data_IF_377635883663
#
_entry.id   IF_377635883663
#
_cell.length_a   1.000
_cell.length_b   1.000
_cell.length_c   1.000
_cell.angle_alpha   90.00
_cell.angle_beta   90.00
_cell.angle_gamma   90.00
#
_symmetry.space_group_name_H-M   'P 1'
#
loop_
_entity.id
_entity.type
_entity.pdbx_description
1 polymer ?
#
# COMPACT_ATOMS: atom_id res chain seq x y z
N UNK A 1 37.52 0.13 -55.51
CA UNK A 1 38.28 -0.06 -54.84
C UNK A 1 39.36 0.33 -53.93
N UNK A 2 38.93 -0.03 -52.83
CA UNK A 2 39.91 0.60 -51.27
C UNK A 2 39.31 -0.34 -50.35
N UNK A 3 40.47 -1.27 -50.03
CA UNK A 3 41.08 -2.20 -48.72
C UNK A 3 40.88 -1.63 -47.57
N UNK A 4 39.98 -1.70 -46.41
CA UNK A 4 40.78 -2.77 -45.73
C UNK A 4 41.21 -2.40 -44.36
N UNK A 5 40.30 -2.70 -42.92
CA UNK A 5 40.82 -2.60 -41.37
C UNK A 5 40.63 -2.96 -40.60
N UNK A 6 39.82 -3.94 -40.70
CA UNK A 6 39.38 -4.92 -39.32
C UNK A 6 39.95 -5.49 -38.19
N UNK A 7 39.98 -4.31 -37.51
CA UNK A 7 41.22 -4.30 -36.04
C UNK A 7 39.91 -5.15 -35.03
N UNK A 8 40.71 -6.70 -35.19
CA UNK A 8 40.08 -7.59 -34.14
C UNK A 8 40.83 -7.33 -32.74
N UNK A 9 39.62 -6.64 -31.79
CA UNK A 9 40.08 -6.50 -30.11
C UNK A 9 40.20 -8.05 -29.91
N UNK A 10 41.60 -8.38 -29.16
CA UNK A 10 41.57 -9.81 -28.66
C UNK A 10 41.87 -9.21 -27.83
N UNK A 11 40.45 -9.47 -26.55
CA UNK A 11 39.65 -9.46 -24.92
C UNK A 11 40.85 -10.43 -24.79
N UNK A 12 42.44 -10.44 -24.08
CA UNK A 12 43.11 -10.46 -23.14
C UNK A 12 42.28 -11.26 -21.44
N UNK A 13 41.87 -12.05 -21.59
CA UNK A 13 41.43 -12.46 -20.13
C UNK A 13 42.13 -12.44 -19.42
N UNK A 14 42.61 -11.82 -18.12
CA UNK A 14 43.56 -12.12 -16.94
C UNK A 14 42.94 -13.81 -16.39
N UNK A 15 43.12 -14.91 -16.59
CA UNK A 15 43.72 -15.66 -15.94
C UNK A 15 44.52 -15.35 -14.89
N UNK A 16 43.94 -15.36 -13.54
CA UNK A 16 44.55 -15.39 -12.03
C UNK A 16 43.46 -15.39 -11.16
N UNK A 17 42.93 -16.77 -10.93
CA UNK A 17 42.26 -17.11 -10.02
C UNK A 17 43.09 -18.15 -9.10
N UNK A 18 43.47 -16.78 -8.14
CA UNK A 18 44.68 -16.83 -7.20
C UNK A 18 43.97 -17.76 -6.44
N UNK A 19 44.39 -19.09 -5.73
CA UNK A 19 43.80 -19.85 -4.78
C UNK A 19 44.15 -19.50 -3.51
N UNK A 20 42.49 -19.24 -3.27
CA UNK A 20 42.33 -18.01 -1.28
C UNK A 20 42.33 -19.70 -1.12
N UNK A 21 43.14 -20.05 -0.14
CA UNK A 21 42.96 -21.40 0.63
C UNK A 21 41.94 -20.68 2.22
N UNK A 22 41.25 -22.32 1.83
CA UNK A 22 39.69 -21.84 2.63
C UNK A 22 40.05 -21.66 3.75
N UNK A 23 39.46 -20.46 4.59
CA UNK A 23 39.44 -19.80 6.01
C UNK A 23 39.56 -21.02 7.02
N UNK A 24 40.76 -20.64 8.20
CA UNK A 24 40.26 -21.69 8.85
C UNK A 24 39.47 -21.33 9.71
N UNK A 25 38.81 -22.85 10.62
CA UNK A 25 37.36 -22.21 11.59
C UNK A 25 37.99 -21.98 12.67
N UNK A 26 39.36 -21.02 12.67
CA UNK A 26 39.28 -20.23 13.88
C UNK A 26 39.09 -18.89 13.53
N UNK A 27 38.92 -18.57 12.25
CA UNK A 27 39.03 -17.16 11.76
C UNK A 27 37.59 -16.70 11.18
N UNK A 28 36.70 -18.16 11.40
CA UNK A 28 35.16 -18.01 10.79
C UNK A 28 34.68 -17.33 12.57
N UNK A 29 35.36 -18.19 13.34
CA UNK A 29 34.46 -17.68 14.82
C UNK A 29 35.53 -16.59 15.00
N UNK A 30 36.14 -16.21 14.82
CA UNK A 30 36.83 -14.81 15.42
C UNK A 30 35.71 -13.77 14.55
N UNK A 31 35.81 -14.03 13.17
CA UNK A 31 34.70 -12.75 12.43
C UNK A 31 33.49 -12.94 12.61
N UNK A 32 32.64 -14.21 12.85
CA UNK A 32 31.25 -14.39 13.61
C UNK A 32 31.20 -13.67 15.22
N UNK A 33 31.94 -13.80 15.73
CA UNK A 33 32.01 -13.01 17.21
C UNK A 33 32.20 -11.16 16.75
N UNK A 34 33.53 -10.93 15.29
CA UNK A 34 33.56 -9.63 16.19
C UNK A 34 32.28 -9.08 15.16
N UNK A 35 31.55 -9.55 14.39
CA UNK A 35 30.12 -9.15 13.94
C UNK A 35 28.91 -8.89 15.17
N UNK A 36 28.73 -10.18 15.68
CA UNK A 36 27.98 -10.45 17.13
C UNK A 36 28.54 -9.16 17.65
N UNK A 37 29.59 -8.52 18.19
CA UNK A 37 29.73 -7.76 18.96
C UNK A 37 29.81 -6.47 18.09
N UNK A 38 29.99 -6.52 17.52
CA UNK A 38 29.65 -5.10 16.54
C UNK A 38 28.05 -4.84 16.59
N UNK A 39 27.09 -6.13 15.98
CA UNK A 39 25.61 -5.52 15.90
C UNK A 39 25.25 -5.28 17.48
N UNK A 40 25.15 -6.08 18.37
CA UNK A 40 25.25 -5.60 19.99
C UNK A 40 25.61 -4.66 20.26
N UNK A 41 26.85 -3.90 19.92
CA UNK A 41 27.24 -2.24 20.12
C UNK A 41 26.15 -1.32 19.21
N UNK A 42 26.06 -1.86 17.75
CA UNK A 42 24.88 -0.78 17.45
C UNK A 42 23.71 -0.69 17.48
N UNK A 43 23.39 -1.83 17.71
CA UNK A 43 21.83 -2.21 18.56
C UNK A 43 21.61 -1.21 19.81
N UNK A 44 22.61 -1.53 20.48
CA UNK A 44 22.51 -0.54 22.01
C UNK A 44 22.85 0.74 21.59
N UNK A 45 23.54 1.84 20.62
CA UNK A 45 24.07 2.94 20.36
C UNK A 45 22.64 3.29 19.74
N UNK A 46 22.13 3.06 18.40
CA UNK A 46 20.73 2.98 18.08
C UNK A 46 19.27 2.98 18.77
N UNK A 47 19.38 1.90 19.28
CA UNK A 47 18.43 2.16 20.62
C UNK A 47 18.07 3.50 21.87
N UNK A 48 19.47 3.81 22.58
CA UNK A 48 19.39 5.19 23.31
C UNK A 48 19.25 5.88 22.09
N UNK A 49 19.83 6.31 21.07
CA UNK A 49 19.39 7.39 20.38
C UNK A 49 17.83 7.31 19.91
N UNK A 50 17.09 6.14 19.91
CA UNK A 50 15.80 6.07 19.25
C UNK A 50 14.84 6.90 20.32
N UNK A 51 15.51 6.49 21.61
CA UNK A 51 14.45 7.34 22.76
C UNK A 51 15.09 9.10 22.66
N UNK A 52 15.84 9.36 22.07
CA UNK A 52 16.19 10.97 22.33
C UNK A 52 15.92 11.90 21.30
N UNK A 53 15.31 13.03 21.66
CA UNK A 53 15.05 13.95 20.83
C UNK A 53 15.86 14.68 20.22
N UNK A 54 17.15 14.79 20.50
CA UNK A 54 18.25 15.97 20.75
C UNK A 54 19.08 15.34 18.72
N UNK A 55 20.07 16.08 18.81
CA UNK A 55 20.65 15.62 17.82
C UNK A 55 21.88 14.08 17.69
N UNK A 56 21.71 13.75 16.60
CA UNK A 56 22.88 12.33 16.71
C UNK A 56 24.09 12.63 17.53
N UNK A 57 24.58 11.35 18.46
CA UNK A 57 25.53 11.13 18.94
C UNK A 57 26.89 11.04 17.64
N UNK A 58 28.08 11.73 18.00
CA UNK A 58 29.42 11.52 17.09
C UNK A 58 29.48 9.90 16.79
N UNK A 59 29.05 9.27 18.08
CA UNK A 59 29.22 7.68 17.91
C UNK A 59 28.55 7.11 17.02
N UNK A 60 27.04 7.41 17.01
CA UNK A 60 25.98 7.27 15.96
C UNK A 60 26.44 7.35 14.91
N UNK A 61 26.69 8.45 14.48
CA UNK A 61 27.12 9.22 13.26
C UNK A 61 27.97 8.18 12.40
N UNK A 62 29.15 7.94 13.39
CA UNK A 62 30.56 7.01 12.86
C UNK A 62 29.80 5.76 12.61
N UNK A 63 29.55 5.09 13.47
CA UNK A 63 28.85 3.45 12.95
C UNK A 63 27.57 3.66 11.51
N UNK A 64 26.91 5.26 11.54
CA UNK A 64 26.38 4.56 10.40
C UNK A 64 27.63 4.62 9.51
N UNK A 65 28.26 5.81 9.02
CA UNK A 65 29.19 5.92 8.41
C UNK A 65 30.16 4.48 7.52
N UNK A 66 30.18 3.97 8.86
CA UNK A 66 31.19 2.65 8.85
C UNK A 66 31.21 1.47 8.48
N UNK A 67 29.49 0.92 9.31
CA UNK A 67 28.51 0.22 8.96
C UNK A 67 27.17 0.24 9.03
N UNK A 68 27.10 0.70 7.93
CA UNK A 68 25.54 1.33 7.20
C UNK A 68 25.09 0.24 7.16
N UNK A 69 24.94 -1.50 6.57
CA UNK A 69 24.37 -2.30 5.99
C UNK A 69 23.78 -2.89 7.62
N UNK A 70 24.84 -2.89 8.76
CA UNK A 70 24.55 -3.00 10.24
C UNK A 70 23.65 -2.49 10.97
N UNK A 71 23.94 -1.39 10.88
CA UNK A 71 22.66 -0.30 11.14
C UNK A 71 21.18 -0.49 10.58
N UNK A 72 21.27 0.02 8.97
CA UNK A 72 20.31 -0.59 8.68
C UNK A 72 19.53 -2.12 9.10
N UNK A 73 20.12 -3.26 9.18
CA UNK A 73 19.41 -4.52 9.91
C UNK A 73 18.66 -3.96 11.17
N UNK A 74 19.47 -3.29 12.01
CA UNK A 74 19.23 -3.11 13.53
C UNK A 74 17.30 -2.20 13.40
N UNK A 75 17.71 -0.79 12.36
CA UNK A 75 16.40 -0.45 11.82
C UNK A 75 15.35 -1.66 11.43
N UNK A 76 15.63 -2.33 10.82
CA UNK A 76 14.80 -3.16 10.23
C UNK A 76 13.89 -4.13 11.28
N UNK A 77 14.28 -4.71 12.46
CA UNK A 77 13.95 -5.66 13.20
C UNK A 77 12.85 -4.60 14.06
N UNK A 78 12.96 -3.58 14.14
CA UNK A 78 11.70 -2.30 14.85
C UNK A 78 10.61 -2.02 14.10
N UNK A 79 11.03 -1.46 12.35
CA UNK A 79 10.14 -0.94 11.51
C UNK A 79 9.04 -2.33 11.12
N UNK A 80 8.29 -2.58 12.10
CA UNK A 80 7.27 -3.59 11.31
C UNK A 80 5.88 -2.87 11.98
N UNK A 81 4.90 -3.52 11.58
CA UNK A 81 3.34 -3.35 12.23
C UNK A 81 3.28 -3.72 13.42
N UNK A 82 2.49 -2.86 14.29
CA UNK A 82 2.21 -3.08 15.81
C UNK A 82 3.32 -3.00 16.60
N UNK A 83 4.73 -3.10 16.55
CA UNK A 83 5.73 -2.60 17.11
C UNK A 83 5.57 -1.38 17.70
N UNK A 84 5.91 -1.61 19.25
CA UNK A 84 5.99 -0.44 19.60
C UNK A 84 6.45 1.54 19.88
N UNK A 85 7.63 0.44 18.90
CA UNK A 85 8.85 1.38 19.21
C UNK A 85 9.41 1.61 17.13
N UNK A 86 8.33 1.72 16.84
CA UNK A 86 8.00 1.64 15.20
C UNK A 86 8.18 2.93 14.84
N UNK A 87 7.59 4.02 15.89
CA UNK A 87 7.78 5.44 15.90
C UNK A 87 8.71 6.28 15.92
N UNK A 88 9.49 5.78 16.99
CA UNK A 88 10.93 6.33 17.48
C UNK A 88 11.56 5.66 16.22
N UNK A 89 11.72 4.85 15.91
CA UNK A 89 13.01 4.18 15.15
C UNK A 89 12.88 4.70 13.34
N UNK A 90 11.40 4.87 13.60
CA UNK A 90 11.03 5.54 11.97
C UNK A 90 11.76 7.42 12.09
N UNK A 91 10.85 7.44 12.72
CA UNK A 91 11.87 9.08 13.16
C UNK A 91 13.47 9.43 13.65
N UNK A 92 13.97 7.92 14.07
CA UNK A 92 15.35 8.13 13.77
C UNK A 92 16.17 8.08 12.72
N UNK A 93 15.02 7.45 11.91
CA UNK A 93 15.90 7.00 10.40
C UNK A 93 15.89 8.13 9.53
N UNK A 94 14.80 8.83 9.96
CA UNK A 94 14.59 10.01 9.14
C UNK A 94 15.71 11.04 9.76
N UNK A 95 16.49 11.44 11.08
CA UNK A 95 17.65 11.89 11.61
C UNK A 95 19.03 11.30 10.84
N UNK A 96 18.64 9.93 10.68
CA UNK A 96 20.03 9.68 10.05
C UNK A 96 19.90 10.07 8.97
N UNK A 97 18.67 9.80 7.91
CA UNK A 97 19.28 10.80 6.40
C UNK A 97 19.24 11.87 6.21
N UNK A 98 18.92 12.27 7.12
CA UNK A 98 19.10 14.07 6.98
C UNK A 98 20.76 14.17 7.54
N UNK A 99 20.88 13.45 8.16
CA UNK A 99 22.64 14.01 8.91
C UNK A 99 23.83 12.77 8.26
N UNK A 100 23.42 11.98 7.21
CA UNK A 100 24.50 10.80 6.90
C UNK A 100 24.89 11.53 5.13
N UNK A 101 25.86 10.92 5.05
CA UNK A 101 26.77 10.67 3.33
C UNK A 101 25.83 10.38 2.34
N UNK A 102 26.21 10.31 1.22
CA UNK A 102 26.17 9.48 0.23
C UNK A 102 26.26 7.57 0.54
N UNK A 103 26.88 7.45 1.09
CA UNK A 103 27.12 6.10 1.16
C UNK A 103 26.46 5.43 2.10
N UNK A 104 25.45 6.09 3.16
CA UNK A 104 24.73 5.36 3.74
C UNK A 104 22.94 5.45 3.01
N UNK A 105 23.14 6.42 2.26
CA UNK A 105 21.73 6.80 1.36
C UNK A 105 22.17 5.22 0.34
N UNK A 106 23.09 5.18 -0.24
CA UNK A 106 23.35 4.15 -1.36
C UNK A 106 23.41 2.72 -0.74
N UNK A 107 23.52 2.52 0.62
CA UNK A 107 23.71 1.58 1.45
C UNK A 107 21.79 1.13 1.74
N UNK A 108 21.31 2.30 1.65
CA UNK A 108 19.73 1.96 1.96
C UNK A 108 18.95 2.08 1.02
N UNK A 109 19.62 2.55 -0.69
CA UNK A 109 18.56 2.39 -1.92
C UNK A 109 19.01 0.49 -2.43
N UNK A 110 20.16 0.19 -1.86
CA UNK A 110 20.39 -1.50 -1.79
C UNK A 110 19.15 -2.15 -1.02
N UNK A 111 19.21 -1.87 -0.18
CA UNK A 111 17.77 -2.83 1.07
C UNK A 111 16.50 -2.90 0.54
N UNK A 112 15.97 -3.66 -0.56
CA UNK A 112 14.87 -4.03 -0.64
C UNK A 112 13.92 -4.31 0.72
N UNK A 113 14.62 -5.01 1.75
CA UNK A 113 13.72 -5.28 2.52
C UNK A 113 13.37 -3.88 3.69
N UNK A 114 14.25 -2.97 3.73
CA UNK A 114 13.69 -2.06 4.14
C UNK A 114 12.73 -1.72 3.85
N UNK A 115 12.74 -1.03 2.32
CA UNK A 115 11.86 -0.39 1.54
C UNK A 115 10.27 -1.48 1.58
N UNK A 116 10.62 -2.85 1.55
CA UNK A 116 9.21 -3.49 1.67
C UNK A 116 8.20 -2.98 3.31
N UNK A 117 9.03 -3.13 4.19
CA UNK A 117 9.16 -2.83 5.65
C UNK A 117 8.11 -0.85 5.62
N UNK A 118 9.16 -0.46 4.95
CA UNK A 118 8.42 1.06 4.82
C UNK A 118 7.14 1.26 3.90
N UNK A 119 7.09 0.67 3.14
CA UNK A 119 6.12 0.62 2.44
C UNK A 119 4.64 -0.49 2.89
N UNK A 120 4.94 -1.18 3.74
CA UNK A 120 4.41 -2.10 4.85
C UNK A 120 3.72 -1.09 5.76
N UNK A 121 4.22 -0.48 6.31
CA UNK A 121 3.76 0.37 7.60
C UNK A 121 2.88 1.80 7.10
N UNK A 122 3.28 2.51 5.62
CA UNK A 122 2.48 3.02 5.16
C UNK A 122 0.90 2.64 4.43
N UNK A 123 1.03 1.51 4.22
CA UNK A 123 -0.25 1.23 3.53
C UNK A 123 -0.85 0.47 4.42
N UNK A 124 -0.33 0.02 5.95
CA UNK A 124 -0.92 -0.74 7.05
C UNK A 124 -2.72 0.07 7.63
N UNK A 125 -3.49 -0.89 7.87
CA UNK A 125 -4.78 -0.38 8.37
C UNK A 125 -4.28 -0.03 9.72
N UNK A 126 -4.73 1.08 10.46
CA UNK A 126 -4.47 1.73 11.56
C UNK A 126 -5.31 2.14 11.92
N UNK A 127 -5.68 0.85 13.45
CA UNK A 127 -6.13 1.26 14.60
C UNK A 127 -5.92 1.71 15.92
N UNK A 128 -6.38 2.90 16.39
CA UNK A 128 -5.69 3.56 17.44
C UNK A 128 -5.15 4.78 16.99
N UNK A 129 -4.92 5.30 18.02
CA UNK A 129 -3.85 6.87 17.63
C UNK A 129 -2.00 6.79 17.33
N UNK A 130 -1.48 5.84 18.06
CA UNK A 130 -0.43 5.21 17.94
C UNK A 130 -0.03 4.45 16.09
N UNK A 131 -1.01 3.81 16.35
CA UNK A 131 -0.26 3.30 14.61
C UNK A 131 -1.23 4.19 13.69
N UNK A 132 -1.65 5.41 14.02
CA UNK A 132 -2.21 6.08 12.79
C UNK A 132 -1.02 7.36 12.82
N UNK A 133 -0.09 7.36 13.90
CA UNK A 133 1.39 8.35 13.43
C UNK A 133 2.33 7.64 13.65
N UNK A 134 2.48 6.71 13.69
CA UNK A 134 3.32 5.53 12.82
C UNK A 134 3.06 5.48 11.33
N UNK A 135 1.66 5.53 10.90
CA UNK A 135 1.56 5.29 9.25
C UNK A 135 1.87 6.65 9.09
N UNK A 136 1.11 7.55 9.71
CA UNK A 136 1.46 9.15 8.86
C UNK A 136 3.21 9.72 8.68
N UNK A 137 3.77 9.22 9.41
CA UNK A 137 5.04 9.10 9.89
C UNK A 137 5.81 8.52 8.60
N UNK A 138 5.24 7.18 8.17
CA UNK A 138 6.08 6.54 7.39
C UNK A 138 5.52 7.16 5.67
N UNK A 139 4.78 7.57 5.75
CA UNK A 139 3.65 8.01 4.21
C UNK A 139 4.24 9.60 4.37
N UNK A 140 4.38 10.91 5.32
CA UNK A 140 5.53 11.86 5.03
C UNK A 140 6.92 11.24 4.67
N UNK A 141 7.58 10.41 5.01
CA UNK A 141 9.27 9.89 5.09
C UNK A 141 9.08 9.62 3.34
N UNK A 142 8.26 8.81 2.88
CA UNK A 142 8.27 8.29 1.71
C UNK A 142 8.04 9.26 1.00
N UNK A 143 7.07 10.11 1.25
CA UNK A 143 7.13 11.17 -0.08
C UNK A 143 8.19 12.16 -0.03
N UNK A 144 9.23 12.79 1.17
CA UNK A 144 10.57 13.29 1.71
C UNK A 144 11.18 12.80 0.73
N UNK A 145 11.41 11.10 0.71
CA UNK A 145 12.60 10.65 -0.03
C UNK A 145 12.14 10.54 -1.50
N UNK A 146 10.73 10.82 -2.54
CA UNK A 146 10.61 11.21 -3.22
C UNK A 146 10.79 12.72 -3.65
N UNK A 147 11.40 13.35 -3.25
CA UNK A 147 11.64 14.61 -3.08
C UNK A 147 13.02 14.57 -3.24
N UNK A 148 13.83 14.16 -1.76
CA UNK A 148 15.17 14.44 -1.81
C UNK A 148 15.98 13.27 -3.31
N UNK A 149 15.53 12.54 -3.30
CA UNK A 149 16.19 11.36 -4.18
C UNK A 149 15.61 11.12 -5.75
N UNK A 150 14.98 12.41 -6.44
CA UNK A 150 14.34 12.14 -7.49
C UNK A 150 15.28 12.19 -8.57
N UNK A 151 16.53 13.13 -8.38
CA UNK A 151 17.66 13.70 -9.27
C UNK A 151 18.18 12.69 -9.35
N UNK A 152 19.09 11.66 -7.91
CA UNK A 152 19.85 11.25 -8.22
C UNK A 152 19.63 9.51 -8.82
N UNK A 153 20.17 8.96 -9.82
CA UNK A 153 20.19 7.95 -10.34
C UNK A 153 20.34 6.53 -9.94
N UNK A 154 21.38 6.16 -8.35
CA UNK A 154 21.56 5.35 -7.75
C UNK A 154 20.38 5.20 -7.07
N UNK A 155 19.38 5.97 -6.62
CA UNK A 155 19.14 6.66 -5.32
C UNK A 155 17.59 6.17 -5.96
N UNK A 156 17.30 6.13 -7.36
CA UNK A 156 16.07 5.92 -7.79
C UNK A 156 15.04 5.15 -7.23
N UNK A 157 15.26 3.31 -6.63
CA UNK A 157 14.38 2.94 -5.72
C UNK A 157 13.73 3.26 -4.53
N UNK A 158 14.56 4.60 -3.99
CA UNK A 158 14.09 5.64 -2.81
C UNK A 158 12.80 6.38 -3.08
N UNK A 159 13.25 6.75 -3.95
CA UNK A 159 12.68 8.06 -4.92
C UNK A 159 10.89 7.10 -5.50
N UNK A 160 11.28 6.26 -6.08
CA UNK A 160 9.83 5.58 -5.97
C UNK A 160 8.91 4.79 -5.16
N UNK A 161 9.06 4.74 -4.04
CA UNK A 161 8.52 4.34 -2.70
C UNK A 161 7.12 5.24 -2.85
N UNK A 162 6.93 6.65 -3.05
CA UNK A 162 5.78 7.16 -2.54
C UNK A 162 4.74 6.16 -3.63
N UNK A 163 5.47 5.83 -4.95
CA UNK A 163 4.51 5.62 -5.78
C UNK A 163 4.33 4.20 -5.89
N UNK A 164 5.08 3.36 -5.15
CA UNK A 164 4.34 1.98 -5.08
C UNK A 164 3.36 2.27 -3.62
N UNK A 165 3.35 2.78 -2.87
CA UNK A 165 2.42 3.07 -2.25
C UNK A 165 1.26 3.40 -3.11
N UNK A 166 0.98 4.26 -3.59
CA UNK A 166 -0.16 4.99 -4.31
C UNK A 166 -1.16 3.57 -5.47
N UNK A 167 0.06 2.93 -5.82
CA UNK A 167 0.07 1.53 -6.59
C UNK A 167 -0.75 0.42 -5.72
N UNK A 168 -0.19 0.42 -4.81
CA UNK A 168 -0.93 -0.87 -3.90
C UNK A 168 -2.42 0.18 -3.61
N UNK A 169 -2.56 1.10 -3.01
CA UNK A 169 -3.56 1.61 -2.30
C UNK A 169 -4.68 2.17 -3.47
N UNK A 170 -4.29 2.41 -4.50
CA UNK A 170 -5.24 3.17 -5.46
C UNK A 170 -5.67 4.50 -5.37
N UNK A 171 -4.73 4.96 -4.49
CA UNK A 171 -4.79 6.32 -3.79
C UNK A 171 -3.98 7.47 -3.98
N UNK A 172 -4.16 8.76 -4.00
CA UNK A 172 -2.66 9.21 -4.20
C UNK A 172 -2.68 9.33 -2.23
N UNK A 173 -1.38 9.57 -2.37
CA UNK A 173 -0.62 9.76 -0.69
C UNK A 173 -0.54 10.79 -0.42
N UNK A 174 -0.72 12.57 -0.98
CA UNK A 174 -0.64 13.51 -0.38
C UNK A 174 -2.18 13.77 -0.07
N UNK A 175 -3.29 13.19 -0.59
CA UNK A 175 -4.51 13.41 -0.55
C UNK A 175 -4.71 12.42 0.58
N UNK A 176 -4.43 11.35 0.89
CA UNK A 176 -4.40 10.14 2.07
C UNK A 176 -3.86 11.61 3.10
N UNK A 177 -2.86 11.68 3.20
CA UNK A 177 -2.83 12.49 4.40
C UNK A 177 -3.02 13.74 4.46
N UNK A 178 -3.33 14.33 3.04
CA UNK A 178 -4.44 15.73 3.98
C UNK A 178 -5.75 15.27 4.23
N UNK A 179 -6.74 14.28 3.95
CA UNK A 179 -8.14 13.37 4.97
C UNK A 179 -7.63 13.22 6.12
N UNK A 180 -6.00 12.77 6.65
CA UNK A 180 -5.86 12.30 8.15
C UNK A 180 -5.61 13.80 8.64
N UNK A 181 -5.29 15.02 8.54
CA UNK A 181 -5.11 15.84 9.22
C UNK A 181 -6.11 16.31 9.11
N UNK A 182 -7.54 16.33 9.01
CA UNK A 182 -9.00 16.86 9.12
C UNK A 182 -9.52 15.97 10.11
N UNK A 183 -9.31 16.98 11.38
CA UNK A 183 -10.25 16.58 12.44
C UNK A 183 -11.57 16.34 12.22
N UNK A 184 -12.71 15.54 11.64
CA UNK A 184 -13.93 15.87 11.81
C UNK A 184 -14.46 15.79 13.39
N UNK A 185 -15.27 16.43 13.96
CA UNK A 185 -15.90 16.94 14.86
C UNK A 185 -17.01 16.04 14.48
N UNK A 186 -17.30 14.92 15.21
CA UNK A 186 -18.46 13.86 15.25
C UNK A 186 -19.46 14.74 16.00
N UNK A 187 -20.10 15.74 15.32
CA UNK A 187 -21.21 16.19 16.02
C UNK A 187 -22.51 15.24 16.43
N UNK A 188 -22.96 15.09 18.10
CA UNK A 188 -23.95 14.38 17.96
C UNK A 188 -25.45 14.88 17.52
N UNK A 189 -26.01 13.88 17.11
CA UNK A 189 -27.38 14.17 15.84
C UNK A 189 -28.29 14.97 16.96
N UNK A 190 -28.49 16.09 16.68
CA UNK A 190 -29.56 16.94 17.24
C UNK A 190 -31.05 15.88 17.33
N UNK A 191 -31.92 15.72 18.48
CA UNK A 191 -32.70 15.34 18.21
C UNK A 191 -34.02 15.26 16.40
N UNK A 192 -33.82 16.24 16.02
CA UNK A 192 -34.41 16.98 14.90
C UNK A 192 -33.62 16.58 13.27
N UNK A 193 -32.30 16.40 13.96
CA UNK A 193 -32.05 15.50 12.69
C UNK A 193 -31.80 13.93 12.60
N UNK A 194 -32.98 13.20 13.82
CA UNK A 194 -32.80 11.99 13.61
C UNK A 194 -34.32 11.72 13.10
N UNK A 195 -34.18 11.35 11.92
CA UNK A 195 -35.34 10.64 10.88
C UNK A 195 -36.00 9.43 11.47
N UNK A 196 -37.12 9.11 12.45
CA UNK A 196 -37.53 8.02 12.49
C UNK A 196 -38.11 7.44 11.20
N UNK A 197 -37.70 6.80 10.85
CA UNK A 197 -38.10 5.91 9.39
C UNK A 197 -38.61 4.31 10.42
N UNK A 198 -40.19 4.94 11.29
CA UNK A 198 -41.40 3.81 11.39
C UNK A 198 -41.51 3.19 10.56
N UNK A 199 -41.69 1.51 10.67
CA UNK A 199 -42.34 0.99 9.50
C UNK A 199 -43.44 1.39 9.65
N UNK A 200 -44.25 1.95 8.20
CA UNK A 200 -45.83 2.15 8.61
C UNK A 200 -46.49 1.22 8.35
N UNK A 201 -46.97 0.43 9.58
CA UNK A 201 -47.88 -0.31 10.25
C UNK A 201 -49.19 0.30 9.84
N UNK A 202 -49.64 0.08 8.89
CA UNK A 202 -51.00 0.83 8.06
C UNK A 202 -51.70 -0.46 9.09
N UNK A 203 -52.96 0.28 9.71
CA UNK A 203 -53.54 0.11 11.17
C UNK A 203 -54.75 -0.91 10.15
N UNK A 204 -54.42 -2.41 10.57
CA UNK A 204 -55.71 -3.17 9.32
C UNK A 204 -56.74 -3.56 11.00
N UNK A 205 -57.73 -2.38 10.12
CA UNK A 205 -58.98 -2.57 10.71
C UNK A 205 -59.69 -3.74 11.07
N UNK A 206 -59.72 -4.58 12.34
CA UNK A 206 -60.21 -5.68 12.15
C UNK A 206 -61.63 -5.71 11.59
N UNK A 207 -61.41 -6.83 10.54
CA UNK A 207 -62.52 -7.49 9.92
C UNK A 207 -62.34 -9.00 9.94
N UNK A 208 -63.90 -9.68 10.86
CA UNK A 208 -64.27 -10.61 10.77
C UNK A 208 -63.98 -12.39 10.02
N UNK A 209 -63.39 -13.13 10.38
CA UNK A 209 -64.16 -14.25 9.83
C UNK A 209 -62.60 -14.67 8.69
N UNK A 210 -62.44 -16.27 8.22
CA UNK A 210 -61.43 -17.02 7.64
C UNK A 210 -61.69 -16.83 6.38
N UNK A 211 -61.26 -16.31 5.81
CA UNK A 211 -60.32 -16.02 4.32
C UNK A 211 -58.91 -16.59 3.99
N UNK A 212 -58.52 -17.55 3.18
CA UNK A 212 -57.24 -18.05 2.76
C UNK A 212 -56.52 -17.02 2.22
N UNK A 213 -55.69 -16.55 3.06
CA UNK A 213 -54.87 -15.57 2.49
C UNK A 213 -53.86 -16.34 2.31
N UNK A 214 -53.88 -15.67 0.69
CA UNK A 214 -52.92 -16.34 0.08
C UNK A 214 -51.74 -15.33 0.06
N UNK A 215 -50.81 -16.31 0.41
CA UNK A 215 -49.40 -15.82 1.04
C UNK A 215 -48.64 -15.30 0.02
N UNK A 216 -48.00 -14.04 0.14
CA UNK A 216 -46.60 -13.99 -1.07
C UNK A 216 -45.84 -14.91 -0.92
N UNK A 217 -44.99 -15.48 -2.06
CA UNK A 217 -44.12 -16.12 -1.94
C UNK A 217 -42.98 -15.93 -2.26
N UNK A 218 -41.77 -16.29 -1.29
CA UNK A 218 -40.01 -16.09 -1.68
C UNK A 218 -39.83 -16.66 -2.57
N UNK A 219 -38.91 -16.32 -3.96
CA UNK A 219 -38.28 -16.87 -4.93
C UNK A 219 -37.28 -17.64 -4.30
N UNK A 220 -36.86 -18.92 -4.35
CA UNK A 220 -35.82 -19.64 -3.85
C UNK A 220 -34.67 -19.51 -4.61
N UNK A 221 -34.49 -18.94 -5.76
CA UNK A 221 -33.28 -18.14 -5.99
C UNK A 221 -32.62 -16.99 -5.81
N UNK A 222 -33.52 -16.54 -5.81
CA UNK A 222 -33.15 -14.59 -5.65
C UNK A 222 -33.99 -13.79 -4.83
N UNK A 223 -34.16 -14.65 -3.59
CA UNK A 223 -34.91 -14.09 -2.16
C UNK A 223 -35.87 -13.19 -2.60
N UNK A 224 -36.57 -12.50 -3.63
CA UNK A 224 -37.81 -11.54 -4.65
C UNK A 224 -39.23 -12.16 -4.03
N UNK A 225 -39.82 -11.07 -2.99
CA UNK A 225 -41.03 -11.78 -2.65
C UNK A 225 -42.27 -10.98 -3.97
N UNK A 226 -42.58 -12.00 -4.57
CA UNK A 226 -43.66 -12.30 -5.41
C UNK A 226 -45.10 -12.13 -4.95
N UNK A 227 -46.11 -11.58 -5.70
CA UNK A 227 -47.45 -11.57 -5.41
C UNK A 227 -48.17 -13.05 -5.43
N UNK A 228 -49.10 -13.18 -5.21
CA UNK A 228 -49.79 -14.53 -4.37
C UNK A 228 -50.08 -15.39 -6.24
N UNK A 229 -50.07 -14.36 -7.14
CA UNK A 229 -51.08 -14.56 -8.39
C UNK A 229 -49.69 -14.85 -9.36
N UNK A 230 -48.60 -14.70 -9.04
CA UNK A 230 -47.17 -14.59 -9.83
C UNK A 230 -46.82 -15.80 -9.86
N UNK A 231 -47.18 -16.75 -10.99
CA UNK A 231 -46.37 -18.06 -11.14
C UNK A 231 -44.90 -18.18 -11.64
N UNK A 232 -44.18 -17.40 -11.93
CA UNK A 232 -42.87 -16.96 -12.08
C UNK A 232 -42.33 -15.66 -11.17
N UNK A 233 -41.08 -15.58 -10.63
CA UNK A 233 -40.48 -14.62 -9.76
C UNK A 233 -40.32 -12.97 -11.08
N UNK A 234 -40.85 -12.20 -10.73
CA UNK A 234 -40.96 -10.88 -11.90
C UNK A 234 -39.01 -10.17 -11.94
N UNK A 235 -38.43 -10.57 -10.82
CA UNK A 235 -36.89 -10.02 -11.00
C UNK A 235 -36.34 -11.41 -11.88
N UNK A 236 -35.91 -12.86 -11.55
CA UNK A 236 -35.12 -13.98 -12.19
C UNK A 236 -36.16 -14.92 -13.05
N UNK A 237 -37.16 -15.00 -13.60
CA UNK A 237 -38.46 -15.58 -14.30
C UNK A 237 -38.16 -17.05 -13.11
N UNK A 238 -37.69 -17.48 -12.19
CA UNK A 238 -37.93 -18.93 -11.58
C UNK A 238 -39.27 -18.99 -11.24
N UNK A 239 -40.36 -20.71 -11.53
CA UNK A 239 -41.38 -20.38 -11.37
C UNK A 239 -41.52 -20.50 -10.08
N UNK A 240 -42.83 -20.63 -9.62
CA UNK A 240 -43.33 -21.02 -8.27
C UNK A 240 -43.35 -22.40 -8.35
N UNK A 241 -42.52 -22.82 -6.98
CA UNK A 241 -43.04 -24.00 -6.68
C UNK A 241 -44.38 -24.64 -6.06
N UNK A 242 -45.35 -24.80 -6.68
CA UNK A 242 -46.50 -25.30 -6.02
C UNK A 242 -46.48 -26.92 -5.34
N UNK A 243 -46.10 -26.88 -4.26
CA UNK A 243 -46.24 -28.22 -3.55
C UNK A 243 -47.53 -28.76 -3.28
N UNK A 244 -48.16 -29.58 -4.56
CA UNK A 244 -49.13 -30.51 -4.11
C UNK A 244 -48.91 -31.24 -3.45
N UNK A 245 -49.45 -32.02 -2.92
CA UNK A 245 -49.65 -33.51 -1.96
C UNK A 245 -49.09 -34.46 -2.84
N UNK A 246 -48.72 -35.65 -2.20
CA UNK A 246 -48.35 -36.76 -2.44
C UNK A 246 -49.33 -37.62 -2.29
N UNK A 247 -48.86 -39.45 -2.82
CA UNK A 247 -47.59 -39.80 -3.37
C UNK A 247 -48.69 -41.24 -4.44
N UNK A 248 -47.95 -42.14 -4.46
CA UNK A 248 -46.57 -43.07 -4.06
C UNK A 248 -45.38 -43.41 -5.06
N UNK A 249 -44.65 -43.69 -3.49
CA UNK A 249 -43.91 -44.98 -3.04
C UNK A 249 -43.24 -45.49 -4.57
N UNK A 250 -41.82 -45.45 -4.94
CA UNK A 250 -41.54 -46.56 -5.25
C UNK A 250 -39.78 -46.45 -4.51
N UNK A 251 -39.58 -47.61 -4.05
CA UNK A 251 -38.61 -48.12 -3.21
C UNK A 251 -37.01 -48.12 -3.95
N UNK A 252 -36.02 -47.94 -2.95
CA UNK A 252 -34.46 -48.45 -2.93
C UNK A 252 -33.90 -48.50 -2.04
N UNK A 253 -33.36 -49.08 -1.56
CA UNK A 253 -32.62 -49.58 0.12
C UNK A 253 -31.45 -48.57 -0.06
N UNK A 254 -30.89 -48.31 1.73
CA UNK A 254 -30.32 -48.87 2.27
C UNK A 254 -28.84 -48.25 2.13
N UNK A 255 -28.62 -47.05 3.09
CA UNK A 255 -27.13 -47.57 3.67
C UNK A 255 -26.76 -45.48 3.62
N UNK A 256 -26.20 -44.95 4.70
CA UNK A 256 -25.33 -45.37 5.92
C UNK A 256 -25.34 -43.54 6.66
N UNK A 257 -26.11 -43.87 7.94
CA UNK A 257 -25.60 -42.43 8.60
C UNK A 257 -25.05 -42.20 9.50
N UNK A 258 -23.73 -41.17 9.47
CA UNK A 258 -23.21 -40.71 10.32
C UNK A 258 -22.66 -39.33 9.98
N UNK A 259 -23.02 -38.09 10.65
CA UNK A 259 -22.32 -37.01 11.47
C UNK A 259 -21.74 -36.18 10.65
N UNK A 260 -22.44 -34.73 10.88
CA UNK A 260 -21.37 -33.53 10.26
C UNK A 260 -19.70 -33.38 10.74
N UNK A 261 -18.98 -33.18 10.11
CA UNK A 261 -17.55 -32.24 10.42
C UNK A 261 -16.83 -32.91 8.96
N UNK A 262 -16.22 -31.79 8.20
CA UNK A 262 -15.03 -31.91 7.35
C UNK A 262 -15.98 -31.27 5.84
N UNK A 263 -16.28 -30.19 5.57
CA UNK A 263 -16.04 -29.09 4.21
C UNK A 263 -15.70 -28.27 4.73
N UNK A 264 -14.42 -28.16 4.67
CA UNK A 264 -13.33 -26.73 4.40
C UNK A 264 -11.56 -26.98 4.00
N UNK A 265 -11.89 -27.16 2.94
CA UNK A 265 -10.79 -27.48 1.93
C UNK A 265 -10.44 -28.63 1.46
N UNK A 266 -10.23 -28.27 -0.11
CA UNK A 266 -9.40 -27.26 -1.10
C UNK A 266 -8.95 -28.40 -2.16
N UNK A 267 -8.87 -28.15 -3.06
CA UNK A 267 -8.02 -28.55 -4.32
C UNK A 267 -8.30 -29.63 -5.25
N UNK A 268 -8.55 -28.69 -6.44
CA UNK A 268 -8.08 -29.39 -7.91
C UNK A 268 -8.59 -30.54 -8.33
N UNK A 269 -8.35 -30.98 -9.56
CA UNK A 269 -7.85 -31.64 -11.06
C UNK A 269 -8.83 -31.59 -12.32
N UNK A 270 -8.32 -31.42 -13.43
CA UNK A 270 -7.23 -31.82 -14.11
C UNK A 270 -7.90 -31.97 -15.59
N UNK A 271 -6.52 -31.76 -16.28
CA UNK A 271 -5.81 -31.79 -17.74
C UNK A 271 -7.34 -32.58 -18.89
N UNK A 272 -6.77 -31.93 -20.23
CA UNK A 272 -5.42 -32.32 -20.72
C UNK A 272 -5.47 -31.89 -22.66
N UNK A 273 -4.60 -31.22 -23.11
CA UNK A 273 -3.88 -31.57 -24.58
C UNK A 273 -4.84 -31.05 -25.74
N UNK A 274 -4.77 -31.02 -26.69
CA UNK A 274 -3.17 -30.81 -27.65
C UNK A 274 -3.68 -29.88 -29.19
N UNK A 275 -2.73 -29.12 -29.05
CA UNK A 275 -1.65 -28.33 -30.70
C UNK A 275 -2.75 -28.40 -31.77
N UNK A 276 -1.99 -27.29 -32.21
CA UNK A 276 -2.16 -27.09 -34.03
C UNK A 276 -2.47 -25.50 -34.45
N UNK A 277 -1.41 -24.91 -35.16
CA UNK A 277 -1.62 -23.62 -35.65
C UNK A 277 -2.55 -23.25 -36.47
N UNK A 278 -2.74 -22.24 -36.77
CA UNK A 278 -2.62 -21.17 -38.46
C UNK A 278 -3.48 -19.53 -38.47
N UNK A 279 -2.46 -18.90 -38.30
CA UNK A 279 -3.32 -17.19 -38.79
C UNK A 279 -4.35 -17.57 -39.75
N UNK A 280 -5.10 -16.69 -39.68
CA UNK A 280 -4.75 -14.52 -39.57
C UNK A 280 -4.99 -13.63 -39.98
N UNK A 281 -4.91 -12.48 -40.38
CA UNK A 281 -4.35 -11.42 -40.84
C UNK A 281 -5.34 -10.28 -40.41
N UNK A 282 -4.74 -9.04 -40.05
CA UNK A 282 -5.51 -7.83 -39.70
C UNK A 282 -6.50 -7.48 -41.23
N UNK A 283 -6.79 -5.95 -40.47
CA UNK A 283 -7.00 -4.73 -41.32
C UNK A 283 -6.96 -3.61 -40.94
N UNK A 284 -5.97 -2.88 -41.40
CA UNK A 284 -5.61 -1.19 -41.65
C UNK A 284 -7.13 -0.44 -42.08
N UNK A 285 -6.80 0.66 -41.77
CA UNK A 285 -7.66 2.17 -42.02
C UNK A 285 -8.28 2.96 -40.77
N UNK A 286 -7.85 3.73 -40.43
CA UNK A 286 -7.77 5.33 -40.87
C UNK A 286 -9.00 5.86 -40.38
N UNK A 287 -8.72 7.26 -39.56
CA UNK A 287 -9.59 7.46 -38.97
C UNK A 287 -9.73 8.70 -38.04
N UNK A 288 -8.55 9.79 -38.18
CA UNK A 288 -8.32 10.79 -37.90
C UNK A 288 -9.60 12.08 -37.33
N UNK A 289 -9.14 11.99 -35.81
CA UNK A 289 -10.03 13.37 -35.39
C UNK A 289 -9.15 14.29 -34.13
N UNK A 290 -8.49 15.53 -34.99
CA UNK A 290 -7.84 16.48 -34.38
C UNK A 290 -8.92 17.31 -33.36
N UNK A 291 -8.94 17.43 -32.21
CA UNK A 291 -9.56 18.50 -31.53
C UNK A 291 -8.28 19.80 -32.01
N UNK A 292 -9.35 20.88 -32.31
CA UNK A 292 -8.48 22.14 -32.58
C UNK A 292 -8.31 22.86 -31.32
N UNK A 293 -6.87 23.31 -31.33
CA UNK A 293 -6.67 24.04 -30.02
C UNK A 293 -7.35 25.30 -29.39
N UNK A 294 -7.91 25.65 -28.70
CA UNK A 294 -8.72 26.50 -28.47
C UNK A 294 -7.65 27.80 -28.06
N UNK A 295 -8.05 28.76 -28.91
CA UNK A 295 -7.27 30.59 -28.70
C UNK A 295 -6.64 30.93 -27.66
N UNK A 296 -5.61 31.41 -27.68
CA UNK A 296 -5.13 31.94 -26.64
C UNK A 296 -5.68 33.77 -26.58
N UNK A 297 -6.31 33.73 -25.10
CA UNK A 297 -6.60 35.39 -24.99
C UNK A 297 -5.46 36.04 -24.47
N UNK A 298 -4.94 37.12 -25.31
CA UNK A 298 -4.11 38.28 -24.93
C UNK A 298 -4.92 39.12 -24.28
N UNK A 299 -3.78 40.38 -23.10
CA UNK A 299 -4.06 41.32 -22.88
C UNK A 299 -4.73 41.19 -21.83
N UNK A 300 -4.41 42.06 -20.44
CA UNK A 300 -3.81 43.50 -20.68
C UNK A 300 -2.58 43.60 -19.53
N UNK A 301 -1.46 44.26 -19.68
CA UNK A 301 -0.80 44.84 -18.93
C UNK A 301 -1.18 46.35 -18.52
N UNK A 302 -1.26 46.91 -17.41
CA UNK A 302 -1.47 48.32 -16.39
C UNK A 302 -0.03 47.77 -15.65
N UNK A 303 0.72 49.10 -16.10
CA UNK A 303 1.40 50.18 -15.56
C UNK A 303 0.93 50.62 -14.38
N UNK A 304 1.10 50.80 -13.60
CA UNK A 304 2.67 51.69 -13.10
C UNK A 304 2.42 52.70 -12.28
N UNK A 305 2.74 52.94 -11.44
CA UNK A 305 3.14 54.40 -10.38
C UNK A 305 3.80 53.91 -9.04
N UNK A 306 4.82 54.27 -8.69
CA UNK A 306 5.83 55.58 -8.22
C UNK A 306 4.76 56.16 -7.28
N UNK A 307 5.58 56.08 -5.64
CA UNK A 307 6.19 57.41 -5.07
C UNK A 307 6.10 56.75 -3.87
N UNK A 308 6.72 56.88 -2.64
CA UNK A 308 8.20 57.64 -1.94
C UNK A 308 8.49 57.95 -0.81
N UNK A 309 10.06 57.58 -0.72
CA UNK A 309 10.25 58.65 0.75
C UNK A 309 10.22 58.00 2.03
N UNK A 310 11.26 57.55 2.84
CA UNK A 310 11.40 58.09 4.03
C UNK A 310 11.00 57.71 5.22
N UNK A 311 11.29 57.78 6.25
CA UNK A 311 13.01 57.36 6.77
C UNK A 311 13.38 56.83 7.98
N UNK A 312 14.61 56.83 8.04
CA UNK A 312 15.16 56.81 9.59
C UNK A 312 14.99 57.82 10.16
N UNK A 313 15.50 57.66 11.76
CA UNK A 313 16.20 58.12 12.35
C UNK A 313 16.88 56.93 13.52
N UNK A 314 18.08 57.21 13.67
CA UNK A 314 19.10 57.41 14.51
C UNK A 314 19.05 57.51 15.94
N UNK A 315 19.06 57.48 16.79
CA UNK A 315 19.94 58.09 18.35
C UNK A 315 19.52 56.67 19.20
N UNK A 316 20.87 56.24 19.81
CA UNK A 316 22.09 56.81 20.54
C UNK A 316 21.18 56.96 21.98
N UNK A 317 21.25 56.09 23.22
CA UNK A 317 22.22 56.38 24.38
C UNK A 317 22.28 55.54 25.73
N UNK A 318 23.22 54.83 26.05
CA UNK A 318 23.82 54.43 27.15
C UNK A 318 22.45 54.52 28.45
N UNK A 319 22.96 53.13 29.22
CA UNK A 319 23.29 53.27 30.44
C UNK A 319 23.88 51.88 30.69
#
# INVERSE_FOLDING_TARGET
>A
MGLGGGSEVACRVPAAVVGLAPPRKMDFLRRAFAETRLRYHVSKVIFAESASTGKLSRECLSLVEEHPLVVLSVLREHLHTGSPHAYAYLHLLEKIVDACSFSFHAAMSADHALHEKLVKLAVARAEGGERRKVRRLARLTLLEYSRMFVDVPELQSLAKLAGLVEKVTGKSLMRALAVESKKVAFVDPRPEDIILISPVEVPVKAVPSPQRTSTAWSCHICTYVNRPQATTCVVCRTPKTTRAASPPVHKSKAGNSVSAAEILSGTVCHEKSSAGATTPRAPTGEGARVPSPIRSGKGNEAKGETLAKRGAPAAENQA
#
